data_IF_364464765768
#
_entry.id   IF_364464765768
#
_cell.length_a   1.000
_cell.length_b   1.000
_cell.length_c   1.000
_cell.angle_alpha   90.00
_cell.angle_beta   90.00
_cell.angle_gamma   90.00
#
_symmetry.space_group_name_H-M   'P 1'
#
loop_
_entity.id
_entity.type
_entity.pdbx_description
1 polymer ?
#
# COMPACT_ATOMS: atom_id res chain seq x y z
N UNK A 1 -4.88 -2.52 12.52
CA UNK A 1 -3.30 -1.96 12.27
C UNK A 1 -2.99 -1.81 10.89
N UNK A 2 -2.58 -2.21 9.97
CA UNK A 2 -2.43 -2.18 8.71
C UNK A 2 -0.86 -1.07 8.51
N UNK A 3 -0.01 -0.73 9.08
CA UNK A 3 0.87 -0.23 9.25
C UNK A 3 2.04 -0.86 8.62
N UNK A 4 2.04 -2.46 8.29
CA UNK A 4 3.41 -3.03 8.70
C UNK A 4 4.39 -3.49 9.46
N UNK A 5 4.04 -2.82 10.76
CA UNK A 5 5.12 -2.83 11.97
C UNK A 5 4.45 -4.43 12.42
N UNK A 6 5.83 -5.10 12.98
CA UNK A 6 5.80 -6.29 13.48
C UNK A 6 5.34 -6.05 14.68
N UNK A 7 4.93 -7.03 15.20
CA UNK A 7 3.70 -6.89 16.63
C UNK A 7 4.19 -8.51 17.59
N UNK A 8 4.09 -8.25 18.82
CA UNK A 8 3.74 -8.99 19.83
C UNK A 8 2.77 -9.42 20.45
N UNK A 9 1.86 -10.47 19.94
CA UNK A 9 0.60 -10.32 20.54
C UNK A 9 0.67 -11.53 21.78
N UNK A 10 0.12 -10.76 22.93
CA UNK A 10 0.20 -11.38 24.21
C UNK A 10 -1.35 -12.12 24.12
N UNK A 11 -1.35 -13.22 24.36
CA UNK A 11 -2.94 -14.06 24.90
C UNK A 11 -2.93 -14.61 25.93
N UNK A 12 -4.72 -14.36 26.27
CA UNK A 12 -5.08 -14.52 27.75
C UNK A 12 -6.63 -14.54 27.34
N UNK A 13 -7.02 -15.84 29.07
CA UNK A 13 -7.97 -16.17 28.62
C UNK A 13 -9.40 -15.05 29.28
N UNK A 14 -9.95 -14.72 28.40
CA UNK A 14 -10.84 -13.70 28.60
C UNK A 14 -11.98 -14.25 29.76
N UNK A 15 -12.34 -13.53 30.48
CA UNK A 15 -13.81 -13.45 31.77
C UNK A 15 -12.79 -14.54 32.97
N UNK A 16 -11.40 -14.63 33.14
CA UNK A 16 -10.67 -15.67 34.22
C UNK A 16 -9.63 -15.03 35.08
N UNK A 17 -9.93 -13.39 35.38
CA UNK A 17 -9.28 -12.49 36.11
C UNK A 17 -8.04 -13.20 36.68
N UNK A 18 -6.84 -12.88 36.55
CA UNK A 18 -5.52 -12.89 37.12
C UNK A 18 -4.77 -14.32 35.93
N UNK A 19 -5.57 -14.51 34.76
CA UNK A 19 -5.12 -15.62 34.07
C UNK A 19 -3.65 -14.73 33.43
N UNK A 20 -2.29 -15.53 33.12
CA UNK A 20 -0.96 -14.63 32.74
C UNK A 20 -1.09 -14.43 31.01
N UNK A 21 -0.53 -13.20 30.90
CA UNK A 21 -0.38 -13.23 29.58
C UNK A 21 0.29 -14.20 29.08
N UNK A 22 0.26 -14.72 28.10
CA UNK A 22 1.47 -15.58 27.17
C UNK A 22 1.98 -14.88 26.04
N UNK A 23 3.08 -14.68 25.69
CA UNK A 23 3.68 -14.40 24.71
C UNK A 23 3.46 -15.18 23.33
N UNK A 24 3.13 -14.90 21.87
CA UNK A 24 2.67 -15.81 21.01
C UNK A 24 4.01 -15.85 20.61
N UNK A 25 4.30 -14.63 19.65
CA UNK A 25 5.83 -14.19 19.08
C UNK A 25 6.57 -13.18 19.52
N UNK A 26 7.80 -13.14 18.87
CA UNK A 26 8.96 -12.16 18.70
C UNK A 26 9.05 -10.94 18.17
N UNK A 27 9.19 -9.93 18.11
CA UNK A 27 9.82 -9.44 16.65
C UNK A 27 10.59 -9.82 16.11
N UNK A 28 11.44 -10.46 16.48
CA UNK A 28 12.30 -11.45 15.27
C UNK A 28 11.64 -12.45 14.56
N UNK A 29 10.49 -13.11 14.58
CA UNK A 29 9.59 -13.50 14.14
C UNK A 29 8.88 -13.17 13.14
N UNK A 30 9.40 -11.42 12.69
CA UNK A 30 8.40 -10.28 11.85
C UNK A 30 6.42 -10.73 11.50
N UNK A 31 6.26 -11.10 12.79
CA UNK A 31 4.48 -10.97 12.67
C UNK A 31 4.09 -9.55 12.58
N UNK A 32 3.14 -8.96 11.46
CA UNK A 32 2.46 -7.97 11.29
C UNK A 32 0.99 -7.78 11.34
N UNK A 33 0.77 -9.25 11.26
CA UNK A 33 -0.67 -9.30 12.02
C UNK A 33 -1.57 -11.01 11.95
N UNK A 34 -2.37 -10.64 13.20
CA UNK A 34 -2.91 -12.20 12.98
C UNK A 34 -4.27 -12.53 12.84
N UNK A 35 -5.10 -13.69 12.68
CA UNK A 35 -6.29 -14.32 12.69
C UNK A 35 -6.46 -15.34 13.96
N UNK A 36 -7.73 -15.35 14.55
CA UNK A 36 -7.85 -16.48 15.07
C UNK A 36 -9.31 -17.21 14.88
N UNK A 37 -8.81 -18.45 15.26
CA UNK A 37 -10.03 -19.64 14.34
C UNK A 37 -10.20 -20.76 15.24
N UNK A 38 -11.13 -20.71 16.39
CA UNK A 38 -11.26 -21.99 17.44
C UNK A 38 -9.88 -22.15 18.37
N UNK A 39 -9.44 -22.84 18.44
CA UNK A 39 -7.83 -23.49 18.75
C UNK A 39 -6.39 -22.95 18.12
N UNK A 40 -6.85 -22.71 17.00
CA UNK A 40 -5.67 -21.85 16.23
C UNK A 40 -5.25 -20.12 15.86
N UNK A 41 -3.96 -19.93 15.66
CA UNK A 41 -4.35 -18.76 15.33
C UNK A 41 -2.75 -18.79 14.00
N UNK A 42 -3.33 -17.85 13.21
CA UNK A 42 -2.83 -17.74 11.80
C UNK A 42 -2.06 -16.32 11.82
N UNK A 43 -0.82 -16.38 11.29
CA UNK A 43 0.26 -15.15 11.73
C UNK A 43 1.08 -14.67 10.46
N UNK A 44 0.33 -14.01 9.99
CA UNK A 44 1.03 -12.93 9.02
C UNK A 44 2.13 -12.45 8.74
N UNK A 45 3.83 -12.63 8.66
CA UNK A 45 4.84 -12.92 8.72
C UNK A 45 5.60 -12.72 7.44
N UNK A 46 6.63 -11.70 7.55
CA UNK A 46 7.64 -11.93 6.38
C UNK A 46 9.03 -12.03 6.86
N UNK A 47 9.40 -13.35 7.82
CA UNK A 47 10.68 -14.08 8.40
C UNK A 47 10.79 -14.76 7.11
N UNK A 48 9.93 -15.60 6.41
CA UNK A 48 10.29 -16.80 5.27
C UNK A 48 10.01 -15.75 3.96
N UNK A 49 9.50 -14.74 3.73
CA UNK A 49 9.42 -14.28 2.64
C UNK A 49 9.62 -12.43 2.79
N UNK A 50 10.06 -11.89 1.96
CA UNK A 50 9.84 -10.26 2.51
C UNK A 50 8.43 -9.96 1.32
N UNK A 51 7.40 -10.98 0.83
CA UNK A 51 6.83 -10.75 0.48
C UNK A 51 5.32 -11.95 0.97
N UNK A 52 6.13 -11.60 2.85
CA UNK A 52 4.99 -12.12 3.54
C UNK A 52 4.69 -13.74 2.91
N UNK A 53 4.25 -14.78 4.46
CA UNK A 53 3.37 -16.01 3.97
C UNK A 53 2.35 -15.73 5.48
N UNK A 54 1.43 -17.12 5.80
CA UNK A 54 0.70 -16.96 6.91
C UNK A 54 1.20 -18.31 7.32
N UNK A 55 1.22 -18.68 8.36
CA UNK A 55 1.81 -19.60 9.13
C UNK A 55 0.66 -19.90 10.36
N UNK A 56 0.31 -21.11 10.43
CA UNK A 56 -0.59 -21.20 11.56
C UNK A 56 0.34 -22.19 12.66
N UNK A 57 -0.23 -21.65 14.27
CA UNK A 57 0.00 -22.79 15.55
C UNK A 57 -1.17 -22.79 16.22
N UNK A 58 -0.96 -23.53 17.46
CA UNK A 58 -1.86 -23.88 18.23
C UNK A 58 -1.84 -22.70 18.96
N UNK A 59 -2.79 -21.86 19.68
CA UNK A 59 -3.53 -21.22 20.81
C UNK A 59 -3.03 -21.71 22.38
N UNK A 60 -3.11 -23.01 22.06
CA UNK A 60 -2.53 -23.72 23.45
C UNK A 60 -1.56 -23.94 24.02
N UNK A 61 -0.29 -23.88 22.65
CA UNK A 61 1.18 -24.81 22.88
C UNK A 61 1.48 -23.10 21.58
N UNK A 62 1.52 -22.19 21.57
CA UNK A 62 2.18 -21.73 20.44
C UNK A 62 3.51 -21.60 20.14
N UNK A 63 4.15 -22.30 19.11
CA UNK A 63 5.66 -22.54 18.26
C UNK A 63 5.47 -22.14 16.83
N UNK A 64 6.10 -21.25 16.81
CA UNK A 64 6.50 -20.87 15.48
C UNK A 64 7.45 -21.60 14.70
N UNK A 65 8.63 -22.42 15.73
CA UNK A 65 9.50 -23.10 14.95
C UNK A 65 8.79 -23.97 14.36
N UNK A 66 8.14 -24.64 14.59
CA UNK A 66 7.22 -25.83 14.30
C UNK A 66 5.73 -25.11 13.38
N UNK A 67 5.56 -24.23 13.50
CA UNK A 67 4.33 -23.85 12.53
C UNK A 67 3.63 -23.98 11.27
N UNK A 68 2.85 -24.55 10.79
CA UNK A 68 2.88 -25.19 9.39
C UNK A 68 2.55 -23.44 8.30
N UNK A 69 3.07 -23.51 7.33
CA UNK A 69 2.94 -22.62 6.27
C UNK A 69 1.26 -23.13 5.42
N UNK A 70 0.29 -22.09 6.06
CA UNK A 70 -1.40 -21.84 5.15
C UNK A 70 -0.82 -21.78 3.95
N UNK A 71 -0.36 -20.26 4.21
CA UNK A 71 -0.53 -19.61 2.49
C UNK A 71 0.94 -19.28 2.21
N UNK A 72 1.66 -19.82 1.69
CA UNK A 72 3.16 -19.89 1.19
C UNK A 72 3.32 -18.27 -0.05
N UNK A 73 4.51 -17.99 0.43
CA UNK A 73 4.85 -16.70 -0.39
C UNK A 73 4.57 -16.88 -1.68
N UNK A 74 4.12 -15.75 -2.57
CA UNK A 74 4.18 -15.95 -3.84
C UNK A 74 4.47 -14.35 -4.61
N UNK A 75 4.59 -13.80 -5.71
CA UNK A 75 4.61 -13.23 -6.55
C UNK A 75 3.58 -11.54 -6.50
N UNK A 76 2.43 -11.96 -5.36
CA UNK A 76 1.73 -10.83 -5.01
C UNK A 76 2.64 -10.96 -3.19
N UNK A 77 2.52 -9.68 -3.02
CA UNK A 77 2.22 -9.32 -1.54
C UNK A 77 1.15 -9.49 -0.45
N UNK A 78 1.33 -10.38 0.53
CA UNK A 78 0.23 -10.48 1.38
C UNK A 78 0.39 -9.41 2.49
N UNK A 79 -0.57 -8.56 3.22
CA UNK A 79 -0.53 -7.53 4.02
C UNK A 79 -1.67 -6.87 5.02
N UNK A 80 -2.73 -7.82 4.80
CA UNK A 80 -3.71 -8.48 5.60
C UNK A 80 -4.41 -9.92 6.22
N UNK A 81 -4.93 -10.36 7.06
CA UNK A 81 -5.59 -11.85 7.31
C UNK A 81 -6.59 -11.36 8.09
N UNK A 82 -8.14 -11.83 7.59
CA UNK A 82 -9.16 -11.96 8.66
C UNK A 82 -10.28 -13.44 8.56
N UNK A 83 -10.29 -14.00 9.43
CA UNK A 83 -10.67 -15.23 10.20
C UNK A 83 -12.43 -15.02 9.83
N UNK A 84 -12.92 -15.88 8.99
CA UNK A 84 -14.90 -15.52 8.58
C UNK A 84 -14.98 -17.27 9.05
N UNK A 85 -16.14 -17.69 9.60
CA UNK A 85 -16.65 -19.18 9.05
C UNK A 85 -16.32 -19.95 8.67
N UNK A 86 -16.27 -19.44 7.12
CA UNK A 86 -16.26 -20.05 6.07
C UNK A 86 -14.84 -19.95 5.03
N UNK A 87 -13.91 -19.27 5.75
CA UNK A 87 -12.44 -19.11 5.49
C UNK A 87 -11.66 -18.13 5.73
N UNK A 88 -10.26 -18.28 5.87
CA UNK A 88 -9.44 -17.48 5.82
C UNK A 88 -9.61 -16.15 4.55
N UNK A 89 -9.87 -14.81 5.05
CA UNK A 89 -9.76 -14.21 4.06
C UNK A 89 -8.05 -13.56 3.79
N UNK A 90 -7.69 -13.25 2.85
CA UNK A 90 -6.28 -12.68 2.50
C UNK A 90 -6.70 -11.52 1.37
N UNK A 91 -5.84 -10.17 2.50
CA UNK A 91 -5.80 -9.32 1.17
C UNK A 91 -4.04 -9.19 0.72
N UNK A 92 -4.02 -9.15 -0.56
CA UNK A 92 -3.02 -9.21 -1.28
C UNK A 92 -2.64 -8.29 -2.55
N UNK A 93 -1.46 -7.71 -2.95
CA UNK A 93 -1.66 -6.68 -4.06
C UNK A 93 -0.40 -7.40 -5.59
N UNK A 94 -0.95 -6.53 -6.29
CA UNK A 94 0.06 -7.02 -7.34
C UNK A 94 0.29 -5.30 -8.04
N UNK A 95 1.32 -4.60 -7.58
CA UNK A 95 1.72 -3.27 -7.88
C UNK A 95 0.37 -2.63 -6.87
N UNK A 96 -0.07 -1.42 -7.24
CA UNK A 96 -0.89 -0.46 -6.72
C UNK A 96 -2.04 -1.51 -6.54
N UNK A 97 -2.39 -2.40 -7.35
CA UNK A 97 -4.21 -2.99 -7.05
C UNK A 97 -4.06 -4.08 -6.08
N UNK A 98 -5.25 -3.88 -5.30
CA UNK A 98 -5.35 -4.87 -3.91
C UNK A 98 -6.43 -5.61 -4.79
N UNK A 99 -5.85 -6.94 -4.34
CA UNK A 99 -7.18 -8.52 -4.45
C UNK A 99 -7.51 -9.07 -2.90
N UNK A 100 -8.83 -9.72 -3.25
CA UNK A 100 -9.08 -10.50 -1.63
C UNK A 100 -8.95 -12.12 -2.40
N UNK A 101 -8.40 -12.83 -0.84
CA UNK A 101 -8.61 -14.13 -1.82
C UNK A 101 -9.22 -14.72 -0.29
N UNK A 102 -9.96 -16.17 -0.47
CA UNK A 102 -10.30 -17.02 0.69
C UNK A 102 -9.74 -17.97 0.76
N UNK A 103 -9.10 -18.45 1.69
CA UNK A 103 -8.57 -19.85 1.91
C UNK A 103 -9.77 -20.53 2.38
N UNK A 104 -10.75 -21.34 1.96
CA UNK A 104 -11.78 -21.95 2.63
C UNK A 104 -10.69 -22.95 3.51
N UNK A 105 -11.84 -23.35 5.03
CA UNK A 105 -11.03 -24.41 5.92
C UNK A 105 -11.17 -25.90 5.38
N UNK A 106 -10.04 -25.89 5.18
CA UNK A 106 -9.19 -27.26 4.94
C UNK A 106 -9.44 -27.82 3.35
N UNK A 107 -9.04 -26.28 2.53
CA UNK A 107 -8.62 -26.10 1.65
C UNK A 107 -6.93 -25.83 1.50
N UNK A 108 -6.54 -26.28 0.29
CA UNK A 108 -5.04 -26.08 0.04
C UNK A 108 -4.43 -24.83 -0.88
N UNK A 109 -5.96 -24.21 -1.35
CA UNK A 109 -5.47 -23.07 -2.19
C UNK A 109 -6.39 -22.55 -2.72
N UNK A 110 -6.17 -20.63 -1.86
CA UNK A 110 -6.94 -19.86 -1.82
C UNK A 110 -7.43 -19.30 -3.34
N UNK A 111 -8.89 -19.33 -3.23
CA UNK A 111 -9.71 -18.84 -4.40
C UNK A 111 -9.64 -16.87 -4.39
N UNK A 112 -9.61 -16.94 -5.54
CA UNK A 112 -9.86 -14.93 -5.46
C UNK A 112 -11.21 -14.71 -5.29
N UNK A 113 -11.59 -13.88 -4.93
CA UNK A 113 -13.13 -12.84 -4.32
C UNK A 113 -13.45 -12.33 -5.83
N UNK A 114 -14.56 -12.53 -6.53
CA UNK A 114 -14.71 -11.81 -7.77
C UNK A 114 -15.37 -10.40 -7.29
N UNK A 115 -14.46 -9.38 -7.80
CA UNK A 115 -14.65 -8.07 -7.59
C UNK A 115 -15.37 -7.48 -8.56
N UNK A 116 -16.08 -6.32 -8.34
CA UNK A 116 -17.11 -5.71 -9.05
C UNK A 116 -16.23 -4.66 -10.09
N UNK A 117 -15.71 -4.36 -9.91
CA UNK A 117 -14.19 -2.93 -10.31
C UNK A 117 -12.93 -3.61 -9.92
N UNK A 118 -12.61 -3.09 -10.72
CA UNK A 118 -10.45 -3.38 -10.17
C UNK A 118 -9.93 -1.84 -9.21
N UNK A 119 -8.97 -2.51 -8.46
CA UNK A 119 -9.00 -1.28 -7.32
C UNK A 119 -8.28 -1.78 -6.32
N UNK A 120 -8.65 -1.23 -5.29
CA UNK A 120 -7.89 -1.32 -3.92
C UNK A 120 -9.04 -1.73 -3.03
N UNK A 121 -8.84 -3.23 -2.52
CA UNK A 121 -10.02 -4.11 -2.31
C UNK A 121 -9.32 -4.48 -0.74
N UNK A 122 -10.02 -3.57 0.23
CA UNK A 122 -9.62 -3.94 1.74
C UNK A 122 -10.95 -4.16 2.33
N UNK A 123 -10.06 -5.58 3.33
CA UNK A 123 -10.78 -5.62 4.39
C UNK A 123 -11.08 -5.00 5.83
N UNK A 124 -12.80 -4.86 5.53
CA UNK A 124 -13.09 -3.82 6.66
C UNK A 124 -13.24 -4.68 8.24
N UNK A 125 -14.17 -5.91 7.75
CA UNK A 125 -14.27 -6.91 9.00
C UNK A 125 -14.52 -8.43 8.39
N UNK A 126 -14.51 -9.31 9.03
CA UNK A 126 -14.74 -10.55 8.77
C UNK A 126 -14.91 -11.23 10.32
N UNK A 127 -15.91 -12.01 10.66
CA UNK A 127 -16.10 -12.83 12.39
C UNK A 127 -16.05 -14.21 12.05
N UNK A 128 -15.21 -14.91 13.09
CA UNK A 128 -15.36 -16.87 12.92
C UNK A 128 -16.65 -17.35 13.12
N UNK A 129 -17.78 -16.49 13.57
CA UNK A 129 -19.04 -17.27 13.53
C UNK A 129 -19.93 -16.50 12.25
N UNK A 130 -19.41 -15.54 11.02
CA UNK A 130 -20.42 -15.49 10.19
C UNK A 130 -19.32 -15.81 8.83
N UNK A 131 -20.12 -16.42 8.24
CA UNK A 131 -19.79 -16.46 6.73
C UNK A 131 -19.35 -14.96 5.87
N UNK A 132 -18.40 -15.50 4.85
CA UNK A 132 -18.41 -14.11 4.25
C UNK A 132 -17.29 -13.03 4.82
N UNK A 133 -16.88 -12.36 4.21
CA UNK A 133 -16.45 -10.34 4.71
C UNK A 133 -16.93 -9.39 4.37
N UNK A 134 -16.68 -8.24 5.12
CA UNK A 134 -17.12 -7.33 4.39
C UNK A 134 -15.49 -6.28 3.86
N UNK A 135 -16.22 -5.73 2.86
CA UNK A 135 -14.68 -5.32 2.29
C UNK A 135 -15.18 -3.70 1.84
N UNK A 136 -14.06 -2.76 1.30
CA UNK A 136 -14.33 -1.74 0.80
C UNK A 136 -13.83 -2.33 -0.64
N UNK A 137 -14.20 -1.17 -1.41
CA UNK A 137 -14.12 -1.45 -3.15
C UNK A 137 -13.79 0.38 -3.12
N UNK A 138 -12.66 0.38 -3.80
CA UNK A 138 -12.34 2.28 -4.49
C UNK A 138 -11.33 1.96 -5.61
N UNK A 139 -11.56 3.04 -6.59
CA UNK A 139 -10.20 2.50 -7.78
C UNK A 139 -10.07 4.57 -8.22
N UNK A 140 -8.88 4.90 -8.93
CA UNK A 140 -8.52 5.57 -8.99
C UNK A 140 -9.77 6.97 -9.76
N UNK A 141 -10.95 5.95 -9.90
CA UNK A 141 -11.72 7.02 -10.99
C UNK A 141 -13.16 6.23 -10.82
N UNK A 142 -13.54 6.18 -9.34
CA UNK A 142 -14.71 5.78 -8.86
C UNK A 142 -14.43 5.67 -7.23
N UNK A 143 -15.42 6.35 -6.43
CA UNK A 143 -15.32 6.82 -5.29
C UNK A 143 -15.63 5.05 -4.66
N UNK A 144 -14.89 4.63 -3.04
CA UNK A 144 -15.40 3.75 -1.93
C UNK A 144 -16.78 3.63 -1.71
N UNK A 145 -16.99 2.58 -2.23
CA UNK A 145 -18.26 1.63 -1.79
C UNK A 145 -17.80 0.36 -0.72
N UNK A 146 -19.11 -0.62 -0.42
CA UNK A 146 -18.52 -1.24 0.43
C UNK A 146 -19.64 -2.38 0.32
N UNK A 147 -19.01 -3.66 0.29
CA UNK A 147 -19.75 -4.77 -0.52
C UNK A 147 -19.54 -5.83 0.97
N UNK A 148 -20.21 -6.95 0.33
CA UNK A 148 -19.98 -8.59 1.72
C UNK A 148 -19.74 -9.05 0.35
N UNK A 149 -18.96 -10.24 0.80
CA UNK A 149 -18.94 -11.55 -0.05
C UNK A 149 -19.86 -12.24 1.03
N UNK A 150 -20.46 -12.91 -0.51
CA UNK A 150 -21.62 -14.05 -0.76
C UNK A 150 -20.77 -15.30 -0.72
N UNK A 151 -22.00 -16.45 -0.44
CA UNK A 151 -21.14 -17.51 -0.22
C UNK A 151 -20.80 -18.64 -1.59
N UNK A 152 -20.68 -17.75 -2.72
CA UNK A 152 -20.15 -17.65 -3.75
C UNK A 152 -18.85 -17.40 -4.23
N UNK A 153 -18.65 -16.27 -3.06
CA UNK A 153 -17.28 -15.69 -3.07
C UNK A 153 -17.08 -14.77 -4.38
N UNK A 154 -18.29 -13.94 -4.49
CA UNK A 154 -18.85 -12.85 -5.01
C UNK A 154 -18.92 -11.85 -4.03
N UNK A 155 -18.49 -10.36 -4.56
CA UNK A 155 -18.09 -8.97 -3.86
C UNK A 155 -19.50 -8.64 -4.44
N UNK A 156 -20.81 -8.32 -3.39
CA UNK A 156 -22.45 -8.22 -3.31
C UNK A 156 -22.40 -6.72 -3.16
N UNK A 157 -22.62 -5.60 -3.58
CA UNK A 157 -22.35 -4.19 -2.97
C UNK A 157 -23.62 -4.15 -1.90
N UNK A 158 -23.16 -3.53 -0.94
CA UNK A 158 -24.44 -3.52 0.59
C UNK A 158 -25.51 -2.29 0.15
N UNK A 159 -25.08 -1.42 -0.08
CA UNK A 159 -25.62 -0.17 -0.36
C UNK A 159 -25.40 1.00 0.66
N UNK A 160 -24.84 0.26 1.64
CA UNK A 160 -24.21 0.72 3.42
C UNK A 160 -23.93 2.40 2.76
N UNK A 161 -22.91 2.32 1.74
CA UNK A 161 -22.32 3.69 1.39
C UNK A 161 -22.87 3.95 -0.49
N UNK A 162 -23.98 4.72 -0.39
CA UNK A 162 -24.15 5.29 -1.69
C UNK A 162 -23.11 6.03 -2.41
N UNK A 163 -23.20 6.06 -3.71
CA UNK A 163 -22.48 7.48 -4.98
C UNK A 163 -23.47 8.57 -4.76
N UNK A 164 -22.23 9.12 -4.39
CA UNK A 164 -23.01 10.96 -4.76
C UNK A 164 -22.82 11.24 -6.33
N UNK A 165 -23.30 12.46 -6.57
CA UNK A 165 -23.52 12.59 -7.64
C UNK A 165 -21.90 12.78 -8.65
N UNK A 166 -20.87 13.13 -7.90
CA UNK A 166 -19.51 13.01 -8.10
C UNK A 166 -18.54 12.02 -8.02
N UNK A 167 -19.30 11.00 -7.37
CA UNK A 167 -18.43 9.76 -6.86
C UNK A 167 -18.21 8.84 -8.10
N UNK A 168 -18.55 8.64 -9.18
CA UNK A 168 -18.37 8.12 -10.23
C UNK A 168 -18.04 8.37 -11.67
N UNK A 169 -17.53 9.87 -11.85
CA UNK A 169 -17.76 10.07 -13.07
C UNK A 169 -17.37 9.56 -14.25
N UNK A 170 -18.24 9.69 -15.37
CA UNK A 170 -17.69 9.29 -16.84
C UNK A 170 -16.87 9.83 -17.20
N UNK A 171 -15.88 9.34 -18.23
CA UNK A 171 -14.94 9.60 -18.77
C UNK A 171 -13.50 9.87 -18.23
N UNK A 172 -13.24 9.25 -17.03
CA UNK A 172 -12.19 9.34 -16.26
C UNK A 172 -11.24 7.66 -16.88
N UNK A 173 -10.25 7.75 -17.16
CA UNK A 173 -9.57 6.77 -17.19
C UNK A 173 -7.84 6.60 -16.36
N UNK A 174 -7.64 5.49 -15.66
CA UNK A 174 -6.53 4.88 -15.03
C UNK A 174 -5.92 3.98 -15.83
N UNK A 175 -4.45 4.16 -16.19
CA UNK A 175 -3.49 3.34 -16.81
C UNK A 175 -2.42 2.64 -15.18
N UNK A 176 -2.25 1.44 -15.14
CA UNK A 176 -0.80 1.28 -14.51
C UNK A 176 0.33 0.94 -15.65
N UNK A 177 1.51 1.52 -15.23
CA UNK A 177 2.66 1.33 -16.38
C UNK A 177 3.79 0.89 -15.13
N UNK A 178 4.34 -0.09 -15.69
CA UNK A 178 6.09 -0.22 -15.12
C UNK A 178 7.11 0.78 -15.97
N UNK A 179 7.92 1.75 -15.24
CA UNK A 179 8.65 2.71 -15.43
C UNK A 179 10.02 2.07 -15.30
N UNK A 180 10.85 1.67 -16.48
CA UNK A 180 12.29 1.66 -16.02
C UNK A 180 13.10 2.88 -15.27
N UNK A 181 13.73 2.59 -14.22
CA UNK A 181 14.33 3.85 -13.21
C UNK A 181 15.95 3.40 -13.71
N UNK A 182 16.73 4.25 -13.06
CA UNK A 182 18.17 4.14 -13.68
C UNK A 182 18.86 3.01 -13.39
N UNK A 183 18.45 2.13 -13.03
CA UNK A 183 19.63 0.74 -12.67
C UNK A 183 19.06 0.06 -12.52
N UNK A 184 17.54 0.06 -13.60
CA UNK A 184 16.76 -1.22 -14.10
C UNK A 184 15.73 -1.80 -12.98
N UNK A 185 15.24 -1.33 -11.99
CA UNK A 185 14.21 -1.55 -10.72
C UNK A 185 12.91 -0.65 -11.85
N UNK A 186 11.91 -1.63 -11.98
CA UNK A 186 10.60 -1.00 -12.54
C UNK A 186 9.36 -0.83 -11.88
N UNK A 187 8.92 0.51 -11.14
CA UNK A 187 8.49 1.63 -10.51
C UNK A 187 7.18 1.64 -11.29
N UNK A 188 6.02 0.77 -10.65
CA UNK A 188 4.88 1.06 -10.67
C UNK A 188 4.48 2.78 -10.97
N UNK A 189 3.84 3.24 -12.22
CA UNK A 189 3.04 4.96 -11.98
C UNK A 189 1.66 4.27 -12.53
N UNK A 190 0.67 5.04 -11.50
CA UNK A 190 -0.55 5.18 -11.97
C UNK A 190 -0.79 6.43 -13.18
N UNK A 191 -1.52 6.31 -13.66
CA UNK A 191 -1.92 7.50 -14.27
C UNK A 191 -3.30 8.02 -14.89
N UNK A 192 -3.83 8.89 -14.41
CA UNK A 192 -5.58 9.62 -14.67
C UNK A 192 -5.24 10.21 -14.84
N UNK A 193 -6.31 10.29 -16.22
CA UNK A 193 -7.03 11.58 -17.11
C UNK A 193 -8.27 11.23 -17.33
N UNK A 194 -8.91 12.18 -18.15
CA UNK A 194 -9.78 11.77 -18.86
C UNK A 194 -9.54 11.26 -20.02
N UNK A 195 -11.01 10.87 -20.78
CA UNK A 195 -10.44 9.68 -22.02
C UNK A 195 -10.39 10.40 -22.85
N UNK A 196 -10.82 11.55 -23.13
CA UNK A 196 -10.50 12.92 -24.23
C UNK A 196 -9.51 13.46 -24.03
N UNK A 197 -8.53 13.42 -23.39
CA UNK A 197 -7.44 14.24 -23.19
C UNK A 197 -6.24 13.75 -24.33
N UNK A 198 -5.78 14.99 -25.23
CA UNK A 198 -4.90 14.51 -26.37
C UNK A 198 -3.31 14.15 -25.41
N UNK A 199 -2.61 13.04 -25.53
CA UNK A 199 -0.86 12.91 -25.66
C UNK A 199 -0.52 13.77 -26.67
N UNK A 200 -0.38 14.94 -26.51
CA UNK A 200 0.41 16.15 -27.07
C UNK A 200 1.86 16.47 -26.57
N UNK A 201 1.78 16.38 -25.17
CA UNK A 201 2.79 17.49 -23.98
C UNK A 201 2.01 18.56 -23.60
N UNK A 202 0.95 18.84 -23.81
CA UNK A 202 0.30 20.25 -23.46
C UNK A 202 -0.47 20.16 -22.08
N UNK A 203 -0.68 19.35 -21.61
CA UNK A 203 -1.38 18.95 -20.66
C UNK A 203 -0.57 19.28 -19.45
N UNK A 204 -1.09 19.97 -18.46
CA UNK A 204 -0.60 19.94 -17.10
C UNK A 204 -0.57 18.56 -16.33
N UNK A 205 0.20 18.54 -15.82
CA UNK A 205 0.26 16.86 -14.98
C UNK A 205 0.70 17.35 -13.23
N UNK A 206 0.28 16.62 -12.61
CA UNK A 206 0.57 16.63 -11.00
C UNK A 206 1.13 14.92 -11.12
N UNK A 207 2.14 14.95 -11.04
CA UNK A 207 2.86 13.78 -10.42
C UNK A 207 3.29 13.73 -9.22
N UNK A 208 2.15 12.82 -8.27
CA UNK A 208 2.57 12.13 -6.70
C UNK A 208 3.22 11.20 -6.17
N UNK A 209 4.24 11.22 -4.85
CA UNK A 209 5.00 10.41 -4.89
C UNK A 209 5.08 11.07 -3.02
N UNK A 210 5.74 9.37 -2.38
CA UNK A 210 5.87 9.57 -1.01
C UNK A 210 7.41 8.89 -0.33
N UNK A 211 7.30 7.52 -0.72
CA UNK A 211 8.26 6.94 -0.79
C UNK A 211 9.08 6.55 0.18
N UNK A 212 8.09 6.32 1.35
CA UNK A 212 8.88 6.19 2.80
C UNK A 212 8.10 5.47 3.99
N UNK A 213 7.95 4.65 4.87
CA UNK A 213 7.56 3.81 5.95
C UNK A 213 7.14 2.80 5.20
N UNK A 214 7.62 1.92 4.26
CA UNK A 214 6.44 0.98 3.45
C UNK A 214 5.13 1.51 2.65
N UNK A 215 4.52 2.42 2.91
CA UNK A 215 3.15 2.83 2.70
C UNK A 215 3.37 2.87 0.86
N UNK A 216 2.34 2.51 0.93
CA UNK A 216 1.78 2.21 -0.67
C UNK A 216 0.89 3.62 -0.91
N UNK A 217 1.18 3.94 -2.16
CA UNK A 217 0.17 4.96 -2.94
C UNK A 217 -0.91 3.74 -3.54
N UNK A 218 -2.20 3.68 -2.90
CA UNK A 218 -3.42 2.65 -2.99
C UNK A 218 -4.61 3.76 -4.38
N UNK A 219 -4.84 3.07 -4.87
CA UNK A 219 -6.12 3.52 -5.51
C UNK A 219 -7.30 4.04 -4.96
N UNK A 220 -7.73 5.12 -5.07
CA UNK A 220 -8.21 5.89 -3.91
C UNK A 220 -9.17 7.24 -4.78
N UNK A 221 -10.25 7.17 -5.26
CA UNK A 221 -10.94 8.08 -5.89
C UNK A 221 -11.33 9.12 -4.84
N UNK A 222 -10.69 11.18 -5.27
CA UNK A 222 -10.67 12.54 -4.58
C UNK A 222 -11.66 13.14 -5.47
N UNK A 223 -12.50 13.42 -5.15
CA UNK A 223 -13.65 14.28 -5.81
C UNK A 223 -12.89 15.61 -5.83
N UNK A 224 -12.28 16.23 -5.19
CA UNK A 224 -11.08 17.26 -5.34
C UNK A 224 -10.26 17.21 -6.67
N UNK A 225 -9.74 16.16 -7.04
CA UNK A 225 -9.13 15.84 -8.11
C UNK A 225 -9.74 16.12 -9.66
N UNK A 226 -11.40 15.65 -9.71
CA UNK A 226 -12.04 16.48 -10.60
C UNK A 226 -11.78 17.66 -11.07
N UNK A 227 -11.77 18.54 -9.80
CA UNK A 227 -11.47 20.01 -10.56
C UNK A 227 -9.63 20.04 -11.37
N UNK A 228 -9.06 19.26 -11.20
CA UNK A 228 -7.58 19.09 -11.80
C UNK A 228 -8.05 18.83 -13.34
N UNK A 229 -8.68 17.12 -13.16
CA UNK A 229 -8.92 16.50 -14.51
C UNK A 229 -9.89 17.13 -15.09
N UNK A 230 -11.12 17.74 -14.71
CA UNK A 230 -11.90 18.58 -15.41
C UNK A 230 -11.64 19.88 -16.67
N UNK A 231 -10.39 20.30 -16.25
CA UNK A 231 -9.33 21.30 -16.79
C UNK A 231 -8.21 20.57 -17.74
N UNK A 232 -8.67 19.13 -18.37
CA UNK A 232 -7.49 18.33 -18.73
C UNK A 232 -6.02 18.67 -17.97
N UNK A 233 -6.17 18.12 -16.97
CA UNK A 233 -4.93 18.05 -16.17
C UNK A 233 -4.81 16.35 -16.09
N UNK A 234 -3.55 15.70 -16.03
CA UNK A 234 -3.43 14.53 -15.90
C UNK A 234 -2.70 14.31 -13.85
N UNK A 235 -3.22 13.54 -13.61
CA UNK A 235 -2.40 13.20 -11.99
C UNK A 235 -1.85 11.12 -12.22
N UNK A 236 -0.63 11.46 -11.92
CA UNK A 236 -0.17 10.54 -11.68
C UNK A 236 0.52 10.31 -10.34
N UNK A 237 0.80 8.25 -9.76
CA UNK A 237 0.97 8.33 -8.73
C UNK A 237 2.09 7.67 -9.00
N UNK A 238 2.83 7.87 -8.11
CA UNK A 238 4.59 6.91 -8.77
C UNK A 238 4.73 5.86 -6.93
N UNK A 239 4.69 4.69 -7.19
CA UNK A 239 4.79 4.27 -6.39
C UNK A 239 6.56 3.37 -5.92
N UNK A 240 7.47 4.51 -5.91
CA UNK A 240 8.66 4.26 -5.75
C UNK A 240 9.37 3.91 -4.95
N UNK A 241 10.40 3.18 -4.74
CA UNK A 241 11.14 2.47 -3.49
C UNK A 241 11.30 3.34 -2.37
N UNK A 242 10.97 2.46 -1.17
CA UNK A 242 10.84 3.12 0.14
C UNK A 242 9.25 3.02 0.18
N UNK A 243 8.16 2.49 -0.24
CA UNK A 243 6.61 2.07 -0.19
C UNK A 243 6.49 0.08 -0.22
N UNK A 244 5.70 -0.14 0.43
CA UNK A 244 5.77 -1.18 0.26
C UNK A 244 4.94 -2.19 -0.96
N UNK A 245 4.95 -1.10 -1.60
CA UNK A 245 4.58 -2.15 -3.25
C UNK A 245 4.69 -3.45 -3.64
N UNK A 246 5.63 -3.79 -3.41
CA UNK A 246 6.52 -5.05 -4.01
C UNK A 246 6.89 -5.58 -2.44
N UNK A 247 7.09 -5.79 -1.49
CA UNK A 247 7.07 -5.69 0.18
C UNK A 247 7.99 -5.46 0.08
N UNK A 248 8.83 -6.28 1.32
CA UNK A 248 9.63 -5.62 2.29
C UNK A 248 11.46 -5.34 1.37
N UNK A 249 11.35 -5.75 0.42
CA UNK A 249 12.74 -5.46 -0.74
C UNK A 249 12.43 -4.31 -1.25
N UNK A 250 11.36 -4.21 -1.27
CA UNK A 250 11.35 -2.65 -2.38
C UNK A 250 11.19 -1.46 -1.12
N UNK A 251 10.25 -1.88 -0.01
CA UNK A 251 10.71 -0.55 1.21
C UNK A 251 12.32 -0.47 1.16
N UNK A 252 12.82 -1.78 1.46
CA UNK A 252 14.27 -1.46 2.12
C UNK A 252 15.51 -0.67 0.38
N UNK A 253 14.58 -0.57 -0.17
CA UNK A 253 15.74 -0.81 -1.28
C UNK A 253 15.34 1.06 -1.80
N UNK A 254 14.35 1.72 -0.47
CA UNK A 254 14.78 3.20 -0.56
C UNK A 254 14.70 3.57 0.89
N UNK A 255 15.31 3.00 1.32
CA UNK A 255 15.47 3.26 3.24
C UNK A 255 17.05 3.67 3.56
N UNK A 256 17.18 4.77 4.22
CA UNK A 256 18.22 5.00 5.05
C UNK A 256 19.21 4.90 3.48
N UNK A 257 20.47 4.30 3.57
CA UNK A 257 21.41 4.26 2.69
C UNK A 257 21.01 4.67 0.90
N UNK A 258 20.09 3.66 0.76
CA UNK A 258 19.39 3.35 -0.12
C UNK A 258 18.26 4.45 -0.29
N UNK A 259 18.06 5.22 0.38
CA UNK A 259 17.30 6.55 0.07
C UNK A 259 17.04 7.32 -1.30
N UNK A 260 18.14 7.52 -2.11
CA UNK A 260 18.32 8.19 -2.69
C UNK A 260 17.77 7.53 -4.60
N UNK A 261 17.59 6.15 -3.84
CA UNK A 261 16.40 5.47 -5.04
C UNK A 261 15.28 5.96 -5.31
N UNK A 262 14.88 6.17 -4.13
CA UNK A 262 13.08 6.58 -3.89
C UNK A 262 13.30 8.31 -5.16
N UNK A 263 14.07 9.33 -4.94
CA UNK A 263 13.70 10.10 -5.98
C UNK A 263 14.35 10.44 -7.36
N UNK A 264 15.21 9.23 -7.72
CA UNK A 264 15.45 8.45 -8.62
C UNK A 264 14.47 7.91 -9.50
N UNK A 265 13.84 7.40 -9.19
CA UNK A 265 12.49 6.80 -9.39
C UNK A 265 11.43 7.66 -9.87
N UNK A 266 11.23 8.72 -8.50
CA UNK A 266 10.45 9.69 -9.12
C UNK A 266 10.76 10.56 -10.76
N UNK A 267 12.19 10.61 -11.18
CA UNK A 267 12.84 11.26 -11.81
C UNK A 267 12.04 10.59 -13.04
N UNK A 268 13.11 9.16 -13.05
CA UNK A 268 12.47 8.42 -13.87
C UNK A 268 11.07 7.97 -13.97
N UNK A 269 9.91 8.29 -13.73
CA UNK A 269 8.48 8.15 -14.19
C UNK A 269 8.52 9.84 -14.54
N UNK A 270 8.99 11.13 -14.07
CA UNK A 270 8.69 12.12 -14.79
C UNK A 270 9.31 12.31 -16.18
N UNK A 271 10.66 11.89 -16.58
CA UNK A 271 11.05 11.55 -17.74
C UNK A 271 10.06 10.84 -18.90
N UNK A 272 9.52 9.68 -17.94
CA UNK A 272 8.43 8.77 -18.88
C UNK A 272 7.31 9.75 -18.90
N UNK A 273 6.53 10.24 -18.04
CA UNK A 273 5.16 11.21 -18.59
C UNK A 273 5.59 11.96 -19.87
N UNK A 274 6.55 12.89 -20.08
CA UNK A 274 7.22 13.59 -20.71
C UNK A 274 7.14 12.64 -21.90
N UNK A 275 8.08 11.65 -22.01
CA UNK A 275 8.88 11.03 -23.21
C UNK A 275 7.19 10.48 -23.87
N UNK A 276 6.25 10.19 -23.27
CA UNK A 276 5.14 9.06 -23.92
C UNK A 276 4.10 10.84 -23.91
N UNK A 277 4.23 11.54 -24.07
CA UNK A 277 3.42 13.14 -24.23
C UNK A 277 2.47 13.09 -23.23
N UNK A 278 2.23 12.71 -22.47
CA UNK A 278 1.42 13.55 -21.30
C UNK A 278 1.42 14.35 -20.65
N UNK A 279 2.60 15.34 -21.06
CA UNK A 279 3.25 16.92 -20.47
C UNK A 279 4.18 17.13 -21.16
N UNK A 280 4.84 18.48 -20.71
CA UNK A 280 6.44 18.79 -20.87
C UNK A 280 6.60 18.70 -19.87
N UNK A 281 8.05 19.48 -19.32
CA UNK A 281 9.04 20.18 -18.48
C UNK A 281 8.16 21.47 -17.80
N UNK A 282 7.71 22.18 -19.06
CA UNK A 282 7.09 23.47 -18.38
C UNK A 282 5.52 23.25 -18.18
N UNK A 283 5.06 21.96 -18.43
CA UNK A 283 3.43 21.68 -17.40
C UNK A 283 3.49 20.63 -16.84
N UNK A 284 4.65 20.52 -15.82
CA UNK A 284 4.76 18.86 -15.28
C UNK A 284 4.96 19.56 -13.43
N UNK A 285 4.30 19.24 -12.59
CA UNK A 285 4.75 19.75 -11.90
C UNK A 285 4.67 18.43 -10.58
N UNK A 286 5.45 18.55 -9.16
CA UNK A 286 5.87 17.30 -8.86
C UNK A 286 4.80 17.64 -7.01
N UNK A 287 4.75 16.88 -6.53
CA UNK A 287 3.96 16.80 -5.43
C UNK A 287 4.39 15.67 -4.33
N UNK A 288 4.84 16.33 -3.45
CA UNK A 288 4.88 15.13 -2.13
C UNK A 288 4.85 15.91 -0.60
N UNK A 289 3.90 15.06 0.48
CA UNK A 289 3.86 15.49 1.61
C UNK A 289 4.71 14.85 2.53
N UNK A 290 4.86 15.50 3.72
CA UNK A 290 5.37 14.86 4.95
C UNK A 290 6.90 14.25 4.41
N UNK A 291 7.39 13.38 4.70
CA UNK A 291 8.25 12.37 4.04
C UNK A 291 8.75 12.24 2.53
N UNK A 292 7.81 12.58 1.96
CA UNK A 292 7.68 12.72 0.35
C UNK A 292 7.77 14.01 -0.19
N UNK A 293 8.43 15.04 1.16
CA UNK A 293 9.05 16.10 0.85
C UNK A 293 10.84 16.34 0.87
N UNK A 294 10.99 14.87 1.10
CA UNK A 294 12.52 14.48 0.73
C UNK A 294 12.65 14.10 -0.16
N UNK A 295 11.41 13.60 -1.16
CA UNK A 295 11.42 13.08 -2.13
C UNK A 295 11.60 13.91 -3.32
N UNK A 296 10.46 14.90 -3.58
CA UNK A 296 10.15 16.10 -4.35
C UNK A 296 11.45 17.02 -4.17
N UNK A 297 11.67 17.27 -2.59
CA UNK A 297 13.16 18.35 -2.67
C UNK A 297 14.09 17.88 -3.33
N UNK A 298 14.40 16.53 -3.31
CA UNK A 298 15.83 16.33 -3.91
C UNK A 298 15.76 15.95 -5.38
N UNK A 299 14.29 15.37 -6.02
CA UNK A 299 14.15 15.34 -7.13
C UNK A 299 14.17 16.83 -7.65
N UNK A 300 13.86 17.71 -7.43
CA UNK A 300 14.21 19.41 -7.86
C UNK A 300 15.69 19.61 -7.57
N UNK A 301 15.91 19.48 -6.75
CA UNK A 301 17.13 19.57 -6.74
C UNK A 301 18.33 19.09 -7.80
N UNK A 302 17.77 17.78 -7.90
CA UNK A 302 19.02 17.13 -9.01
C UNK A 302 18.59 17.19 -10.50
N UNK A 303 17.35 17.48 -10.54
CA UNK A 303 16.80 17.68 -11.71
C UNK A 303 16.03 18.90 -12.21
N UNK A 304 16.48 20.00 -11.71
CA UNK A 304 15.47 21.30 -11.87
C UNK A 304 14.67 21.82 -13.08
N UNK A 305 15.79 21.01 -14.59
CA UNK A 305 15.26 21.12 -15.78
C UNK A 305 14.07 20.70 -15.66
N UNK A 306 13.18 19.68 -15.29
CA UNK A 306 12.18 18.83 -15.40
C UNK A 306 10.98 19.17 -15.00
N UNK A 307 11.13 19.96 -13.73
CA UNK A 307 9.63 20.73 -13.19
C UNK A 307 9.25 21.97 -13.39
N UNK A 308 7.79 22.22 -13.68
CA UNK A 308 7.62 23.41 -13.49
C UNK A 308 6.94 24.25 -12.29
N UNK A 309 6.70 23.37 -11.27
CA UNK A 309 6.34 23.17 -10.21
C UNK A 309 6.45 22.32 -9.23
N UNK A 310 6.94 22.76 -7.96
CA UNK A 310 7.36 21.80 -6.80
C UNK A 310 6.80 21.76 -5.43
N UNK A 311 5.70 20.96 -5.11
CA UNK A 311 5.13 21.09 -3.71
C UNK A 311 5.31 20.47 -3.09
N UNK A 312 6.31 20.35 -1.67
CA UNK A 312 6.55 20.13 -0.80
C UNK A 312 5.44 19.98 0.65
N UNK A 313 4.55 19.78 0.05
CA UNK A 313 3.22 19.93 1.40
C UNK A 313 3.43 19.34 2.69
N UNK A 314 3.94 20.26 3.71
CA UNK A 314 4.58 19.99 5.01
C UNK A 314 5.94 19.06 5.19
N UNK A 315 6.66 19.22 4.41
CA UNK A 315 7.63 18.59 3.82
C UNK A 315 8.89 18.10 5.33
N UNK A 316 9.28 17.31 4.60
CA UNK A 316 10.91 17.45 5.59
C UNK A 316 11.65 17.53 5.04
N UNK A 317 12.44 18.90 4.96
CA UNK A 317 13.03 19.33 4.18
C UNK A 317 14.41 19.13 4.56
N UNK A 318 14.89 19.75 6.02
CA UNK A 318 15.70 19.84 7.04
C UNK A 318 16.08 18.63 7.62
N UNK A 319 16.78 17.61 6.98
CA UNK A 319 16.94 16.41 7.86
C UNK A 319 18.08 16.01 8.71
N UNK A 320 19.21 17.34 8.62
CA UNK A 320 20.02 17.34 9.74
C UNK A 320 19.44 17.62 10.41
N UNK A 321 18.84 18.98 10.64
CA UNK A 321 17.82 19.24 11.68
C UNK A 321 16.64 18.14 12.87
N UNK A 322 16.58 17.64 11.84
CA UNK A 322 15.02 16.73 11.86
C UNK A 322 14.58 15.94 13.11
N UNK A 323 15.73 15.29 13.31
CA UNK A 323 15.68 14.35 15.05
C UNK A 323 15.94 15.22 16.04
N UNK A 324 16.24 16.78 15.95
CA UNK A 324 15.63 17.56 17.12
C UNK A 324 14.52 18.58 17.30
N UNK A 325 13.94 17.92 16.29
CA UNK A 325 12.30 18.69 16.42
C UNK A 325 11.75 17.28 17.42
N UNK A 326 10.18 17.76 17.95
CA UNK A 326 9.23 17.87 18.93
C UNK A 326 9.18 15.87 17.92
N UNK A 327 8.63 15.97 16.85
CA UNK A 327 8.77 14.68 16.22
C UNK A 327 9.80 14.13 15.39
N UNK A 328 10.90 14.40 15.75
CA UNK A 328 12.48 13.91 14.75
C UNK A 328 12.42 12.35 15.69
N UNK A 329 12.48 12.31 16.78
CA UNK A 329 12.81 10.96 17.34
C UNK A 329 12.80 9.81 16.79
N UNK A 330 10.77 9.72 16.44
CA UNK A 330 10.58 8.72 15.71
C UNK A 330 10.50 8.20 14.46
N UNK A 331 11.49 9.45 14.04
CA UNK A 331 11.30 9.34 12.56
C UNK A 331 13.03 8.60 12.42
N UNK A 332 14.18 8.73 13.48
CA UNK A 332 15.25 8.15 13.23
C UNK A 332 15.33 6.45 12.64
N UNK A 333 14.49 5.64 13.30
CA UNK A 333 14.56 4.28 12.30
C UNK A 333 14.27 4.50 11.27
N UNK A 334 13.35 5.25 10.76
CA UNK A 334 12.97 5.61 8.82
C UNK A 334 14.85 6.32 8.19
N UNK A 335 15.13 7.03 8.51
CA UNK A 335 15.93 7.95 7.87
C UNK A 335 17.43 7.74 8.25
N UNK A 336 17.65 7.16 9.94
CA UNK A 336 19.04 7.30 10.27
C UNK A 336 19.09 8.01 11.01
N UNK A 337 20.45 8.65 11.97
CA UNK A 337 20.43 9.88 13.17
C UNK A 337 21.52 10.43 12.69
N UNK A 338 22.18 11.77 12.75
CA UNK A 338 23.28 12.66 12.13
C UNK A 338 24.25 11.98 13.43
N UNK A 339 24.01 11.38 14.72
CA UNK A 339 24.91 11.33 15.59
C UNK A 339 25.71 9.85 14.88
N UNK A 340 25.58 9.20 14.01
CA UNK A 340 26.06 7.95 13.53
C UNK A 340 26.72 8.27 12.19
N UNK A 341 27.75 7.82 11.96
CA UNK A 341 28.14 7.13 10.43
C UNK A 341 27.60 6.23 10.06
N UNK A 342 26.86 6.29 9.00
CA UNK A 342 25.91 4.94 8.52
C UNK A 342 26.36 4.96 7.25
#
# INVERSE_FOLDING_TARGET
>A
GGDGRETEPPLATVGKPGTPWVKICDRADKVTDFAVKGDDIYLLTHAPSPRYAVLRTSLAKPDLGSAAAVVAASDQVLFAIAAARDGLYLESRDGAVKRVKRLAWGAKDAAEVKLPIEGAASLMSASPVIGGAILSLAAWTRAREIFAVDAAGEAVNTKLQPLGAFDAPDRLVATEVKVKSHDGAMVPLSIIHRSDVKLDGSNPTLLYGYGAYGITEEPGFGPTRLAWLEKSGVYAVANVRGSGVYGQEWYKAGYKATKPNTWKDLIACAEYLIAQKYTSNAKLGILGGSAGGILVGRAMTERPDLFAAVIPAVGVLDAIRAETTANGVPNIPEFGTVKKEE
#
